data_IF_643935824608
#
_entry.id   IF_643935824608
#
_cell.length_a   1.000
_cell.length_b   1.000
_cell.length_c   1.000
_cell.angle_alpha   90.00
_cell.angle_beta   90.00
_cell.angle_gamma   90.00
#
_symmetry.space_group_name_H-M   'P 1'
#
loop_
_entity.id
_entity.type
_entity.pdbx_description
1 polymer ?
#
# COMPACT_ATOMS: atom_id res chain seq x y z
N UNK A 1 -4.64 18.36 -10.75
CA UNK A 1 -2.53 17.94 -11.55
C UNK A 1 -2.40 17.14 -9.89
N UNK A 2 -1.03 16.09 -10.88
CA UNK A 2 -0.53 15.30 -9.90
C UNK A 2 0.52 16.03 -8.96
N UNK A 3 0.68 15.72 -7.86
CA UNK A 3 1.23 16.56 -6.70
C UNK A 3 1.45 15.54 -5.48
N UNK A 4 2.66 15.42 -4.53
CA UNK A 4 2.77 14.41 -3.76
C UNK A 4 3.03 13.30 -3.75
N UNK A 5 4.51 13.27 -4.21
CA UNK A 5 4.77 11.93 -4.92
C UNK A 5 5.36 11.28 -3.45
N UNK A 6 4.63 9.87 -2.97
CA UNK A 6 4.82 9.22 -2.07
C UNK A 6 5.57 8.33 -2.19
N UNK A 7 5.43 7.29 -3.58
CA UNK A 7 6.23 6.19 -3.80
C UNK A 7 6.59 6.05 -5.05
N UNK A 8 7.41 5.39 -5.81
CA UNK A 8 7.98 5.05 -6.78
C UNK A 8 8.12 3.76 -7.33
N UNK A 9 8.29 3.34 -8.45
CA UNK A 9 8.73 2.20 -8.34
C UNK A 9 9.18 1.86 -10.38
N UNK A 10 10.35 1.09 -10.00
CA UNK A 10 11.50 1.34 -11.18
C UNK A 10 10.61 -0.53 -12.19
N UNK A 11 10.91 0.60 -13.43
CA UNK A 11 10.98 -0.90 -14.66
C UNK A 11 12.03 -1.50 -15.15
N UNK A 12 11.67 -2.71 -15.64
CA UNK A 12 13.00 -3.29 -15.93
C UNK A 12 13.73 -2.41 -17.18
N UNK A 13 13.77 -1.54 -17.77
CA UNK A 13 14.48 -0.63 -18.63
C UNK A 13 15.31 0.48 -17.76
N UNK A 14 14.75 0.55 -16.54
CA UNK A 14 15.60 1.62 -15.82
C UNK A 14 14.44 2.81 -15.68
N UNK A 15 12.97 2.89 -16.49
CA UNK A 15 12.35 4.15 -16.19
C UNK A 15 11.91 3.98 -14.58
N UNK A 16 11.14 5.13 -14.58
CA UNK A 16 10.54 5.08 -13.35
C UNK A 16 8.83 5.33 -13.80
N UNK A 17 8.17 4.49 -12.28
CA UNK A 17 6.55 4.77 -12.56
C UNK A 17 6.25 5.72 -10.78
N UNK A 18 6.35 6.92 -10.80
CA UNK A 18 5.66 7.91 -9.64
C UNK A 18 4.13 7.82 -9.48
N UNK A 19 3.94 7.87 -8.18
CA UNK A 19 2.88 7.54 -7.41
C UNK A 19 2.42 8.91 -6.84
N UNK A 20 1.20 9.66 -7.07
CA UNK A 20 0.95 10.79 -6.42
C UNK A 20 -0.66 10.50 -5.82
N UNK A 21 0.03 10.74 -4.49
CA UNK A 21 -1.66 10.71 -3.31
C UNK A 21 -2.25 11.89 -3.86
N UNK A 22 -1.53 13.45 -3.98
CA UNK A 22 -2.30 14.54 -4.70
C UNK A 22 -3.04 14.78 -5.87
N UNK A 23 -4.02 14.17 -6.20
CA UNK A 23 -4.39 14.13 -8.08
C UNK A 23 -4.44 12.67 -8.72
N UNK A 24 -4.23 11.21 -7.46
CA UNK A 24 -4.39 10.08 -8.24
C UNK A 24 -4.11 9.85 -9.21
N UNK A 25 -2.51 10.14 -9.09
CA UNK A 25 -1.57 9.41 -10.60
C UNK A 25 -0.91 8.59 -10.63
N UNK A 26 -0.75 7.76 -11.45
CA UNK A 26 0.79 7.24 -12.10
C UNK A 26 1.31 7.93 -13.22
N UNK A 27 2.48 8.62 -12.32
CA UNK A 27 3.12 9.00 -13.75
C UNK A 27 4.46 8.04 -14.16
N UNK A 28 4.60 8.04 -15.33
CA UNK A 28 5.45 7.65 -16.20
C UNK A 28 7.35 8.30 -16.02
N UNK A 29 8.12 8.46 -15.65
CA UNK A 29 9.32 9.05 -15.43
C UNK A 29 10.27 8.31 -16.44
N UNK A 30 10.95 9.32 -17.60
CA UNK A 30 12.18 8.66 -18.03
C UNK A 30 13.08 9.85 -17.95
N UNK A 31 14.69 9.15 -17.42
CA UNK A 31 15.77 10.15 -17.50
C UNK A 31 16.97 9.32 -18.02
N UNK A 32 17.97 10.49 -18.25
CA UNK A 32 18.92 9.85 -18.66
C UNK A 32 20.08 9.75 -17.53
N UNK A 33 19.94 9.60 -16.23
CA UNK A 33 20.61 9.98 -15.17
C UNK A 33 21.22 11.13 -14.47
N UNK A 34 21.13 12.18 -15.10
CA UNK A 34 21.42 13.26 -14.67
C UNK A 34 20.45 14.19 -14.52
N UNK A 35 19.27 13.81 -14.95
CA UNK A 35 18.22 14.29 -14.58
C UNK A 35 16.65 13.88 -15.84
N UNK A 36 15.63 14.33 -15.57
CA UNK A 36 13.64 13.80 -16.04
C UNK A 36 13.91 14.36 -17.43
N UNK A 37 13.90 13.37 -18.34
CA UNK A 37 14.06 13.96 -19.98
C UNK A 37 12.83 14.14 -20.26
N UNK A 38 11.45 13.15 -19.79
CA UNK A 38 10.01 12.92 -20.09
C UNK A 38 8.96 12.70 -19.28
N UNK A 39 7.93 13.09 -18.93
CA UNK A 39 6.59 12.56 -18.19
C UNK A 39 5.72 12.34 -18.98
N UNK A 40 5.15 10.59 -18.49
CA UNK A 40 3.31 10.46 -19.26
C UNK A 40 2.45 10.03 -18.09
N UNK A 41 1.95 10.91 -17.53
CA UNK A 41 0.12 10.17 -17.19
C UNK A 41 -0.21 8.98 -17.64
N UNK A 42 0.05 8.02 -17.09
CA UNK A 42 -0.35 6.63 -17.02
C UNK A 42 -1.68 6.50 -16.61
N UNK A 43 -2.10 7.16 -15.39
CA UNK A 43 -3.38 6.94 -14.72
C UNK A 43 -3.85 7.83 -14.06
N UNK A 44 -4.76 8.13 -14.62
CA UNK A 44 -5.35 9.28 -13.29
C UNK A 44 -6.95 9.06 -12.64
N UNK A 45 -6.89 9.05 -11.37
CA UNK A 45 -8.49 8.69 -10.44
C UNK A 45 -9.22 9.34 -11.03
N UNK A 46 -10.43 9.02 -11.35
CA UNK A 46 -11.82 10.10 -11.77
C UNK A 46 -12.30 9.72 -10.12
N UNK A 47 -11.92 11.10 -9.52
CA UNK A 47 -12.88 11.63 -8.36
C UNK A 47 -13.39 13.28 -9.12
N UNK A 48 -14.44 13.70 -8.31
CA UNK A 48 -15.23 15.06 -8.09
C UNK A 48 -13.94 16.31 -7.56
N UNK A 49 -13.34 16.42 -8.94
CA UNK A 49 -12.76 17.73 -8.33
C UNK A 49 -13.47 18.93 -7.50
N UNK A 50 -14.84 19.25 -7.96
CA UNK A 50 -15.62 20.00 -7.38
C UNK A 50 -15.60 19.96 -5.78
N UNK A 51 -16.07 18.25 -5.48
CA UNK A 51 -16.07 18.12 -3.87
C UNK A 51 -14.95 17.95 -3.11
N UNK A 52 -13.75 17.84 -3.93
CA UNK A 52 -12.68 17.61 -2.70
C UNK A 52 -11.52 18.17 -4.10
N UNK A 53 -10.57 19.44 -3.69
CA UNK A 53 -9.80 19.73 -4.90
C UNK A 53 -8.78 18.90 -4.32
N UNK A 54 -8.60 18.39 -3.50
CA UNK A 54 -7.33 17.40 -3.11
C UNK A 54 -7.54 16.19 -2.50
N UNK A 55 -8.60 15.15 -3.35
CA UNK A 55 -8.28 14.38 -2.57
C UNK A 55 -7.01 13.17 -2.70
N UNK A 56 -6.81 12.51 -1.83
CA UNK A 56 -5.56 11.05 -1.13
C UNK A 56 -6.27 10.46 -2.45
N UNK A 57 -5.37 10.00 -3.65
CA UNK A 57 -5.90 9.17 -4.98
C UNK A 57 -5.20 8.21 -4.81
N UNK A 58 -3.73 8.08 -4.82
CA UNK A 58 -3.25 6.88 -5.19
C UNK A 58 -2.79 6.60 -3.86
N UNK A 59 -2.30 5.45 -3.21
CA UNK A 59 -1.64 5.13 -2.35
C UNK A 59 -0.30 4.76 -2.75
N UNK A 60 -0.15 3.55 -3.35
CA UNK A 60 0.89 2.99 -3.58
C UNK A 60 0.67 1.79 -4.85
N UNK A 61 2.36 1.55 -5.53
CA UNK A 61 2.12 0.57 -6.31
C UNK A 61 3.59 -0.68 -6.47
N UNK A 62 2.80 -1.43 -6.99
CA UNK A 62 3.87 -2.71 -6.45
C UNK A 62 3.69 -3.81 -7.65
N UNK A 63 4.84 -4.83 -8.00
CA UNK A 63 5.42 -5.07 -9.48
C UNK A 63 4.50 -6.91 -9.19
N UNK A 64 3.68 -6.86 -10.24
CA UNK A 64 3.02 -8.36 -9.65
C UNK A 64 3.92 -9.64 -10.77
N UNK A 65 3.92 -9.00 -12.14
CA UNK A 65 5.39 -9.91 -13.06
C UNK A 65 6.18 -8.80 -13.92
N UNK A 66 6.68 -9.13 -14.87
CA UNK A 66 7.56 -8.25 -14.78
C UNK A 66 6.70 -6.98 -16.33
N UNK A 67 5.68 -7.30 -16.32
CA UNK A 67 4.76 -5.90 -17.16
C UNK A 67 3.02 -5.55 -16.52
N UNK A 68 3.34 -6.23 -15.23
CA UNK A 68 1.62 -6.09 -14.23
C UNK A 68 2.39 -5.36 -13.28
N UNK A 69 1.91 -4.60 -12.43
CA UNK A 69 1.80 -3.73 -11.47
C UNK A 69 0.40 -3.70 -10.98
N UNK A 70 0.08 -4.09 -9.31
CA UNK A 70 -0.87 -3.78 -8.81
C UNK A 70 -1.01 -2.21 -8.17
N UNK A 71 -1.78 -1.64 -7.73
CA UNK A 71 -2.23 -0.16 -7.48
C UNK A 71 -3.34 -0.03 -6.69
N UNK A 72 -3.66 0.90 -5.45
CA UNK A 72 -4.54 0.84 -5.00
C UNK A 72 -4.67 2.48 -5.13
N UNK A 73 -6.04 2.74 -6.04
CA UNK A 73 -6.63 3.90 -5.67
C UNK A 73 -7.38 4.03 -4.20
N UNK A 74 -7.25 4.94 -3.69
CA UNK A 74 -8.19 5.35 -2.42
C UNK A 74 -9.42 6.49 -2.60
N UNK A 75 -9.42 7.09 -3.51
CA UNK A 75 -10.31 7.80 -4.22
C UNK A 75 -11.50 6.80 -4.90
N UNK A 76 -10.86 6.22 -5.44
CA UNK A 76 -12.20 5.15 -5.79
C UNK A 76 -12.71 4.30 -5.51
N UNK A 77 -11.38 3.99 -4.42
CA UNK A 77 -11.82 2.10 -3.49
C UNK A 77 -11.64 1.33 -4.40
N UNK A 78 -10.87 1.45 -4.87
CA UNK A 78 -10.26 0.17 -6.03
C UNK A 78 -8.40 -0.29 -6.15
N UNK A 79 -8.95 -1.33 -6.26
CA UNK A 79 -7.54 -2.36 -6.98
C UNK A 79 -7.15 -2.25 -8.03
N UNK A 80 -6.36 -2.04 -8.85
CA UNK A 80 -6.31 -2.15 -10.07
C UNK A 80 -4.83 -2.25 -11.09
N UNK A 81 -4.83 -2.88 -12.18
CA UNK A 81 -3.83 -3.12 -12.81
C UNK A 81 -2.90 -2.19 -13.78
N UNK A 82 -2.42 -1.96 -13.51
CA UNK A 82 -1.21 -1.57 -14.77
C UNK A 82 -0.60 -2.19 -15.87
N UNK A 83 -0.78 -2.82 -16.81
CA UNK A 83 -0.35 -3.56 -17.78
C UNK A 83 0.85 -2.22 -18.79
N UNK A 84 2.43 -2.27 -18.23
CA UNK A 84 2.98 -1.18 -19.06
C UNK A 84 3.24 -1.46 -19.88
N UNK A 85 3.21 -2.82 -20.97
CA UNK A 85 3.28 -3.26 -21.88
C UNK A 85 2.37 -2.42 -22.93
N UNK A 86 1.23 -2.43 -22.65
CA UNK A 86 -0.08 -2.07 -23.19
C UNK A 86 -0.36 -0.26 -22.97
N UNK A 87 -0.29 -0.41 -21.75
CA UNK A 87 -0.17 0.57 -20.76
C UNK A 87 -1.68 0.88 -20.90
N UNK A 88 -2.14 0.58 -20.10
CA UNK A 88 -3.72 0.01 -19.96
C UNK A 88 -3.86 -0.10 -18.55
N UNK A 89 -5.03 0.34 -17.79
CA UNK A 89 -5.32 -0.15 -16.50
C UNK A 89 -6.93 -0.89 -16.32
N UNK A 90 -6.44 -1.95 -15.77
CA UNK A 90 -8.07 -2.30 -15.53
C UNK A 90 -7.70 -2.66 -14.02
N UNK A 91 -9.56 -2.44 -13.51
CA UNK A 91 -9.97 -2.61 -12.28
C UNK A 91 -9.88 -3.85 -11.72
N UNK A 92 -9.67 -4.52 -10.52
CA UNK A 92 -9.66 -6.06 -10.20
C UNK A 92 -11.32 -5.69 -9.28
N UNK A 93 -11.42 -6.54 -9.45
CA UNK A 93 -13.29 -6.74 -9.00
C UNK A 93 -12.71 -7.62 -7.50
N UNK A 94 -12.97 -6.69 -6.57
CA UNK A 94 -13.35 -7.79 -5.45
C UNK A 94 -14.51 -8.23 -5.03
N UNK A 95 -14.47 -9.51 -4.47
CA UNK A 95 -15.19 -10.58 -4.29
C UNK A 95 -15.89 -10.71 -3.13
N UNK A 96 -15.43 -9.96 -2.12
CA UNK A 96 -15.86 -10.23 -0.44
C UNK A 96 -17.03 -9.16 -0.22
N UNK A 97 -17.32 -7.87 -1.12
CA UNK A 97 -18.58 -6.50 -1.04
C UNK A 97 -17.57 -5.51 -0.35
N UNK A 98 -16.58 -5.65 -0.02
CA UNK A 98 -15.56 -4.92 1.37
C UNK A 98 -15.03 -3.47 0.01
N UNK A 99 -15.48 -2.20 0.20
CA UNK A 99 -14.85 -1.27 -0.07
C UNK A 99 -13.83 -0.75 0.46
N UNK A 100 -12.94 -1.30 0.90
CA UNK A 100 -11.69 -1.14 1.80
C UNK A 100 -10.38 -1.73 1.16
N UNK A 101 -9.95 -0.72 -0.06
CA UNK A 101 -8.67 -1.31 -1.16
C UNK A 101 -7.34 -0.48 0.15
N UNK A 102 -6.92 -0.27 1.30
CA UNK A 102 -6.51 0.27 1.86
C UNK A 102 -6.28 1.61 0.57
N UNK A 103 -5.49 2.29 1.75
CA UNK A 103 -5.34 4.00 1.77
C UNK A 103 -3.75 4.33 1.29
N UNK A 104 -2.91 3.93 1.63
CA UNK A 104 -1.53 4.09 1.77
C UNK A 104 -0.87 3.12 1.26
N UNK A 105 0.47 2.13 1.43
CA UNK A 105 1.60 1.76 1.05
C UNK A 105 0.53 -0.25 0.16
N UNK A 106 1.45 -0.20 0.00
CA UNK A 106 1.08 -1.82 -0.92
C UNK A 106 1.97 -2.54 -1.19
N UNK A 107 2.71 -3.62 -0.92
CA UNK A 107 3.65 -4.47 -1.40
C UNK A 107 2.69 -6.01 -2.03
N UNK A 108 3.47 -6.61 -2.59
CA UNK A 108 2.98 -8.09 -3.96
C UNK A 108 4.43 -9.04 -3.35
N UNK A 109 4.13 -9.49 -2.15
CA UNK A 109 5.71 -10.20 -1.71
C UNK A 109 5.91 -11.28 -2.91
N UNK A 110 7.50 -11.70 -2.95
CA UNK A 110 7.98 -12.66 -3.89
C UNK A 110 7.43 -13.94 -3.38
N UNK A 111 7.44 -14.16 -1.95
CA UNK A 111 7.12 -15.59 -1.50
C UNK A 111 5.60 -15.58 -1.99
N UNK A 112 4.80 -15.03 -2.17
CA UNK A 112 3.14 -15.46 -2.84
C UNK A 112 3.43 -15.08 -4.71
N UNK A 113 4.73 -15.14 -4.85
CA UNK A 113 4.55 -15.05 -6.79
C UNK A 113 3.62 -14.60 -7.46
N UNK A 114 3.30 -13.25 -7.02
CA UNK A 114 2.47 -12.44 -7.79
C UNK A 114 0.65 -12.79 -7.55
N UNK A 115 0.57 -13.98 -6.73
CA UNK A 115 -1.03 -13.99 -6.55
C UNK A 115 -1.31 -12.97 -4.93
N UNK A 116 -0.87 -12.58 -4.02
CA UNK A 116 -1.10 -11.98 -2.90
C UNK A 116 -0.60 -10.65 -2.53
N UNK A 117 -1.51 -9.58 -2.19
CA UNK A 117 -1.18 -8.30 -2.09
C UNK A 117 -1.10 -8.03 -0.43
N UNK A 118 -0.20 -7.50 -0.02
CA UNK A 118 -0.70 -6.79 1.42
C UNK A 118 -0.70 -5.24 1.35
N UNK A 119 -1.99 -4.47 2.19
CA UNK A 119 -1.88 -3.13 1.37
C UNK A 119 -2.14 -2.38 3.13
N UNK A 120 -1.92 -1.63 3.07
CA UNK A 120 -1.91 -0.87 4.31
C UNK A 120 -3.43 0.34 4.50
N UNK A 121 -4.01 -0.21 5.46
CA UNK A 121 -4.96 0.80 5.66
C UNK A 121 -4.81 1.66 6.70
N UNK A 122 -4.80 2.95 6.82
CA UNK A 122 -3.92 3.76 7.68
C UNK A 122 -4.58 3.70 9.29
N UNK A 123 -6.05 3.09 9.19
CA UNK A 123 -6.38 3.29 10.62
C UNK A 123 -6.96 1.97 11.26
N UNK A 124 -7.05 0.97 10.03
CA UNK A 124 -7.98 0.03 9.66
C UNK A 124 -6.15 -1.47 10.47
N UNK A 125 -5.19 -1.57 9.71
CA UNK A 125 -4.23 -2.06 9.49
C UNK A 125 -3.88 -2.46 8.65
N UNK A 126 -3.71 -4.22 7.88
CA UNK A 126 -3.12 -4.70 6.71
C UNK A 126 -4.05 -5.53 6.26
N UNK A 127 -4.01 -5.06 4.96
CA UNK A 127 -5.24 -5.75 4.05
C UNK A 127 -4.61 -7.06 3.13
N UNK A 128 -4.67 -8.39 3.32
CA UNK A 128 -4.48 -9.39 2.94
C UNK A 128 -5.27 -9.90 1.93
N UNK A 129 -5.10 -9.50 0.43
CA UNK A 129 -5.85 -9.60 -0.62
C UNK A 129 -4.64 -10.95 -1.51
N UNK A 130 -5.82 -11.95 -2.31
CA UNK A 130 -5.24 -12.86 -2.84
C UNK A 130 -6.11 -12.56 -4.09
N UNK A 131 -5.23 -13.14 -5.52
CA UNK A 131 -6.12 -13.43 -6.87
C UNK A 131 -5.82 -14.94 -6.87
N UNK A 132 -7.04 -15.60 -8.01
CA UNK A 132 -6.76 -16.81 -8.23
C UNK A 132 -6.85 -16.83 -10.13
N UNK A 133 -6.74 -15.98 -10.52
CA UNK A 133 -7.33 -15.37 -11.82
C UNK A 133 -6.79 -14.46 -12.90
N UNK A 134 -5.38 -14.08 -12.04
CA UNK A 134 -4.23 -13.09 -12.97
C UNK A 134 -4.90 -11.82 -12.24
N UNK A 135 -5.39 -11.74 -11.08
CA UNK A 135 -5.85 -10.57 -10.68
C UNK A 135 -7.21 -9.83 -11.23
N UNK A 136 -7.78 -10.85 -12.48
CA UNK A 136 -9.55 -10.20 -12.83
C UNK A 136 -10.65 -10.25 -11.63
N UNK A 137 -10.14 -11.08 -10.85
CA UNK A 137 -10.63 -10.70 -9.16
C UNK A 137 -9.91 -10.41 -7.66
N UNK A 138 -9.91 -10.59 -6.73
CA UNK A 138 -9.22 -10.70 -5.42
C UNK A 138 -10.20 -10.69 -4.31
N UNK A 139 -9.93 -11.44 -3.15
CA UNK A 139 -10.81 -11.68 -2.29
C UNK A 139 -9.86 -11.57 -1.28
N UNK A 140 -10.57 -10.92 -0.36
CA UNK A 140 -9.79 -10.71 1.06
C UNK A 140 -9.66 -11.79 1.81
N UNK A 141 -8.75 -12.16 2.39
CA UNK A 141 -8.27 -13.26 3.06
C UNK A 141 -8.62 -12.98 4.77
N UNK A 142 -7.75 -12.25 4.78
CA UNK A 142 -8.13 -11.55 5.90
C UNK A 142 -6.98 -10.04 6.49
N UNK A 143 -7.39 -9.31 7.71
CA UNK A 143 -6.34 -8.33 8.07
C UNK A 143 -5.67 -8.71 9.50
N UNK A 144 -5.04 -8.04 9.86
CA UNK A 144 -3.88 -7.86 10.66
C UNK A 144 -4.28 -6.56 11.07
N UNK A 145 -4.82 -5.85 12.40
CA UNK A 145 -5.16 -4.87 12.97
C UNK A 145 -3.93 -4.18 13.19
N UNK A 146 -4.29 -2.82 13.00
CA UNK A 146 -3.72 -1.60 13.51
C UNK A 146 -3.91 -1.22 14.80
N UNK A 147 -2.79 -2.19 15.87
CA UNK A 147 -2.98 -1.77 17.19
C UNK A 147 -2.74 -0.75 17.69
N UNK A 148 -2.13 0.27 16.76
CA UNK A 148 -1.70 1.46 17.27
C UNK A 148 -2.77 2.69 16.77
N UNK A 149 -4.01 2.23 15.92
CA UNK A 149 -5.22 3.06 15.49
C UNK A 149 -5.64 3.59 16.71
N UNK A 150 -6.52 5.00 16.86
CA UNK A 150 -7.42 5.76 17.66
C UNK A 150 -6.57 5.51 18.92
N UNK A 151 -5.93 6.83 19.61
CA UNK A 151 -5.72 7.73 20.42
C UNK A 151 -6.99 8.53 21.33
N UNK A 152 -7.76 7.55 21.97
CA UNK A 152 -8.58 8.61 22.64
C UNK A 152 -7.21 9.14 23.81
N UNK A 153 -7.99 10.98 24.10
CA UNK A 153 -7.71 11.55 24.79
C UNK A 153 -7.31 11.62 26.47
N UNK A 154 -6.51 10.40 26.90
CA UNK A 154 -6.67 9.59 28.03
C UNK A 154 -5.05 9.32 28.20
N UNK A 155 -4.71 10.29 29.20
CA UNK A 155 -3.22 10.32 30.00
C UNK A 155 -2.64 8.66 30.10
N UNK A 156 -1.60 8.24 29.35
CA UNK A 156 -1.05 6.67 29.54
C UNK A 156 -0.49 6.01 28.25
N UNK A 157 0.88 6.51 28.46
CA UNK A 157 2.00 6.46 27.52
C UNK A 157 1.91 6.56 25.94
N UNK A 158 2.80 8.21 25.23
CA UNK A 158 2.78 8.12 24.52
C UNK A 158 3.08 7.32 23.20
N UNK A 159 4.18 6.33 23.67
CA UNK A 159 4.34 4.51 22.93
C UNK A 159 3.64 3.96 22.40
N UNK A 160 2.11 4.32 22.40
CA UNK A 160 1.43 3.19 21.85
C UNK A 160 0.26 3.50 20.81
N UNK A 161 0.22 4.93 20.76
CA UNK A 161 -0.85 5.69 20.12
C UNK A 161 -0.35 6.76 18.95
N UNK A 162 -1.48 6.72 18.00
CA UNK A 162 -1.68 7.68 16.78
C UNK A 162 -0.54 6.94 15.71
N UNK A 163 -0.42 5.91 15.68
CA UNK A 163 0.08 5.13 14.60
C UNK A 163 -0.64 4.55 13.28
N UNK A 164 -0.36 5.44 12.21
CA UNK A 164 -1.00 4.83 10.97
C UNK A 164 -0.21 3.98 10.23
N UNK A 165 -0.67 2.58 10.25
CA UNK A 165 0.25 1.58 9.05
C UNK A 165 -0.03 2.34 7.73
N UNK A 166 1.47 2.13 7.04
CA UNK A 166 2.09 3.11 5.66
C UNK A 166 2.45 2.16 4.70
N UNK A 167 3.94 2.04 5.03
CA UNK A 167 4.49 0.99 4.05
C UNK A 167 4.29 -0.50 4.42
N UNK A 168 4.34 -1.32 3.52
CA UNK A 168 5.07 -2.76 3.71
C UNK A 168 6.50 -2.89 2.82
N UNK A 169 7.48 -3.75 3.17
CA UNK A 169 8.77 -4.31 2.77
C UNK A 169 9.21 -5.60 3.10
N UNK A 170 9.64 -6.26 1.76
CA UNK A 170 10.08 -7.31 2.04
C UNK A 170 11.60 -7.70 1.75
N UNK A 171 12.37 -8.02 2.95
CA UNK A 171 13.72 -8.51 3.08
C UNK A 171 13.83 -9.98 2.96
N UNK A 172 15.18 -10.19 2.15
CA UNK A 172 15.77 -11.42 2.19
C UNK A 172 15.98 -11.56 3.38
N UNK A 173 15.45 -13.09 3.83
CA UNK A 173 16.26 -13.97 4.93
C UNK A 173 17.78 -13.69 5.08
N UNK A 174 19.20 -14.13 6.06
CA UNK A 174 20.48 -13.58 5.75
C UNK A 174 21.05 -14.39 4.80
N UNK A 175 21.62 -14.25 4.06
CA UNK A 175 22.07 -15.64 3.43
C UNK A 175 21.79 -16.05 2.17
N UNK A 176 20.47 -15.27 1.39
CA UNK A 176 19.95 -15.71 0.54
C UNK A 176 19.70 -14.84 -0.26
N UNK A 177 19.75 -14.88 -1.65
CA UNK A 177 19.28 -14.39 -2.60
C UNK A 177 17.65 -14.30 -3.17
N UNK A 178 17.09 -13.58 -2.58
CA UNK A 178 15.51 -13.12 -2.17
C UNK A 178 14.53 -13.69 -3.42
N UNK A 179 13.74 -14.78 -3.51
CA UNK A 179 13.05 -15.59 -3.94
C UNK A 179 12.58 -16.77 -3.69
N UNK A 180 13.16 -17.76 -2.42
CA UNK A 180 12.92 -19.04 -2.49
C UNK A 180 11.92 -18.92 -1.42
N UNK A 181 11.06 -18.31 -0.88
CA UNK A 181 10.55 -17.98 0.13
C UNK A 181 10.76 -18.14 1.82
N UNK A 182 12.00 -17.66 2.03
CA UNK A 182 12.24 -17.45 3.63
C UNK A 182 12.03 -15.55 3.68
N UNK A 183 11.62 -14.96 2.44
CA UNK A 183 11.99 -13.69 3.02
C UNK A 183 11.05 -13.18 4.38
N UNK A 184 11.43 -12.11 4.91
CA UNK A 184 10.39 -11.46 6.36
C UNK A 184 9.93 -10.18 5.45
N UNK A 185 8.78 -10.40 5.65
CA UNK A 185 7.24 -9.27 5.41
C UNK A 185 7.59 -8.19 6.97
N UNK A 186 7.82 -6.97 6.41
CA UNK A 186 7.12 -6.02 8.26
C UNK A 186 6.15 -4.84 7.08
N UNK A 187 5.59 -4.43 8.29
CA UNK A 187 5.18 -3.28 8.35
C UNK A 187 5.16 -2.41 9.01
N UNK A 188 5.26 -1.04 8.40
CA UNK A 188 5.72 -0.04 8.79
C UNK A 188 4.25 1.27 9.54
N UNK A 189 5.21 1.54 10.55
CA UNK A 189 3.79 2.91 11.05
C UNK A 189 4.33 4.14 11.34
N UNK A 190 3.31 5.15 10.86
CA UNK A 190 4.21 6.57 10.79
C UNK A 190 2.96 7.06 12.18
N UNK A 191 3.87 7.58 12.64
CA UNK A 191 2.97 7.97 13.93
C UNK A 191 2.84 9.97 13.31
N UNK A 192 2.19 10.59 12.41
CA UNK A 192 2.13 12.02 12.09
C UNK A 192 1.44 12.59 12.80
N UNK A 193 0.43 12.28 14.07
CA UNK A 193 -0.23 13.25 15.03
C UNK A 193 0.77 13.03 16.30
N UNK A 194 2.41 12.77 16.54
CA UNK A 194 2.77 12.63 17.53
C UNK A 194 3.71 13.95 17.82
N UNK A 195 3.73 15.35 16.73
CA UNK A 195 4.44 16.60 16.83
C UNK A 195 3.55 17.48 17.33
N UNK A 196 3.36 18.38 18.28
CA UNK A 196 2.66 19.02 19.06
C UNK A 196 2.50 20.32 18.29
N UNK A 197 1.71 20.80 18.63
CA UNK A 197 1.46 22.70 17.91
C UNK A 197 2.11 23.45 18.69
N UNK A 198 3.10 24.27 18.06
CA UNK A 198 3.42 25.21 19.06
C UNK A 198 2.34 26.57 18.78
N UNK A 199 2.75 27.76 19.92
CA UNK A 199 1.86 28.74 19.03
C UNK A 199 1.40 29.23 18.21
N UNK A 200 1.90 29.49 17.56
CA UNK A 200 1.45 29.55 16.11
C UNK A 200 0.99 28.72 14.91
N UNK A 201 0.13 27.31 15.50
CA UNK A 201 -0.47 26.10 15.09
C UNK A 201 0.80 25.34 13.78
N UNK A 202 1.74 25.88 14.05
CA UNK A 202 3.16 25.45 13.48
C UNK A 202 3.64 23.98 14.33
N UNK A 203 3.86 22.81 13.50
CA UNK A 203 4.15 21.65 13.93
C UNK A 203 5.62 21.67 14.74
N UNK A 204 5.91 21.85 16.01
CA UNK A 204 7.11 21.74 16.13
C UNK A 204 7.63 19.93 16.52
N UNK A 205 8.52 19.95 16.81
CA UNK A 205 9.58 18.37 16.42
C UNK A 205 9.20 18.01 18.11
N UNK A 206 8.14 16.37 17.78
CA UNK A 206 7.71 15.58 18.93
C UNK A 206 8.75 14.94 19.59
N UNK A 207 8.67 14.33 20.85
CA UNK A 207 9.71 13.08 21.40
C UNK A 207 9.56 11.96 21.49
N UNK A 208 9.01 11.01 20.23
CA UNK A 208 8.79 9.85 20.34
C UNK A 208 10.46 9.23 20.08
N UNK A 209 10.54 8.54 20.57
CA UNK A 209 12.22 7.42 20.22
C UNK A 209 11.95 6.44 19.59
N UNK A 210 10.39 5.92 19.73
CA UNK A 210 10.66 4.22 19.25
C UNK A 210 9.97 4.30 18.41
N UNK A 211 10.01 3.76 16.95
CA UNK A 211 9.02 4.19 15.98
C UNK A 211 9.33 1.75 15.80
N UNK A 212 8.23 1.31 16.33
CA UNK A 212 8.22 -0.21 16.40
C UNK A 212 7.90 -0.48 14.86
N UNK A 213 8.05 -1.60 14.48
CA UNK A 213 7.99 -1.82 13.21
C UNK A 213 6.89 -3.77 13.32
N UNK A 214 5.82 -3.93 12.35
CA UNK A 214 5.39 -4.56 12.58
C UNK A 214 5.68 -6.01 11.91
N UNK A 215 5.95 -7.16 12.69
CA UNK A 215 6.53 -8.21 11.68
C UNK A 215 4.81 -9.14 11.21
N UNK A 216 5.25 -9.36 10.04
CA UNK A 216 4.13 -9.57 8.96
C UNK A 216 4.14 -11.17 8.58
N UNK A 217 5.24 -11.17 9.25
CA UNK A 217 5.88 -12.75 7.98
C UNK A 217 4.91 -14.07 8.56
N UNK A 218 4.96 -14.74 9.59
CA UNK A 218 4.03 -15.60 9.86
C UNK A 218 2.61 -15.68 10.00
N UNK A 219 2.17 -14.61 10.05
CA UNK A 219 0.69 -13.79 9.46
C UNK A 219 -0.29 -14.35 8.35
N UNK A 220 1.31 -13.41 7.21
CA UNK A 220 0.61 -14.20 6.18
C UNK A 220 0.90 -15.05 5.87
N UNK A 221 1.74 -16.04 6.16
CA UNK A 221 1.75 -17.28 5.73
C UNK A 221 0.97 -18.05 5.85
N UNK A 222 0.35 -17.80 7.34
CA UNK A 222 -0.96 -18.61 7.84
C UNK A 222 -2.17 -17.97 6.94
N UNK A 223 -2.43 -17.14 6.25
CA UNK A 223 -3.76 -16.66 5.51
C UNK A 223 -2.98 -16.99 3.70
N UNK A 224 -2.08 -17.22 3.28
CA UNK A 224 -1.42 -17.51 2.53
C UNK A 224 -2.31 -19.49 2.21
N UNK A 225 -2.02 -19.88 3.49
CA UNK A 225 -2.17 -21.28 3.64
C UNK A 225 -4.25 -21.38 3.75
N UNK A 226 -4.31 -20.64 4.25
CA UNK A 226 -5.83 -20.86 4.01
C UNK A 226 -6.33 -20.22 2.66
N UNK A 227 -5.81 -19.58 2.32
CA UNK A 227 -6.23 -19.57 0.96
C UNK A 227 -5.92 -20.57 0.08
N UNK A 228 -4.91 -21.33 0.02
CA UNK A 228 -4.43 -22.47 -1.31
C UNK A 228 -5.65 -23.42 -0.49
N UNK A 229 -5.54 -23.62 0.62
CA UNK A 229 -6.79 -24.55 0.92
C UNK A 229 -8.15 -24.41 0.47
N UNK A 230 -8.71 -23.34 -0.03
CA UNK A 230 -10.11 -22.67 -0.40
C UNK A 230 -11.00 -22.87 0.67
N UNK A 231 -10.47 -23.12 1.88
CA UNK A 231 -11.33 -22.25 2.94
C UNK A 231 -12.02 -20.80 2.98
N UNK A 232 -13.01 -21.11 2.74
CA UNK A 232 -13.82 -19.77 2.54
C UNK A 232 -13.40 -18.78 3.73
N UNK A 233 -13.06 -17.62 3.11
CA UNK A 233 -13.41 -16.70 4.73
C UNK A 233 -15.07 -16.44 4.72
N UNK A 234 -15.60 -17.25 5.63
CA UNK A 234 -16.52 -16.38 6.65
C UNK A 234 -16.09 -15.26 7.32
N UNK A 235 -16.30 -13.81 6.60
CA UNK A 235 -16.41 -12.97 6.64
C UNK A 235 -17.31 -12.97 8.19
N UNK A 236 -17.41 -13.15 9.42
CA UNK A 236 -18.11 -12.59 10.54
C UNK A 236 -18.65 -11.49 10.79
N UNK A 237 -20.07 -11.15 9.58
CA UNK A 237 -20.51 -9.90 10.47
C UNK A 237 -20.61 -9.47 11.72
N UNK A 238 -19.50 -8.39 12.14
CA UNK A 238 -19.17 -7.83 13.63
C UNK A 238 -19.97 -7.04 13.53
#
# INVERSE_FOLDING_TARGET
MCRGYQEVTHLPDGRIIAVSTYGGCLVLVTHNGEGVTDTKILYKSKFDEKTKPFPAGTGAIDQINATAYLFNDQSAKTLNILDTEKNTTTQVKLLNGLDQTGDDGLAVPKRFQGKCAVVAAASEGWFFWCSRDGWHSAELIDTIENKYANGGAGEGDLATKNGSSTAIYEIAAQGETGGDGNSLIFGNYEFFMDAPLGPNNETIQGTRTKFPQEDLTSRLAKFYEKFQSGAASQVTEG
#
